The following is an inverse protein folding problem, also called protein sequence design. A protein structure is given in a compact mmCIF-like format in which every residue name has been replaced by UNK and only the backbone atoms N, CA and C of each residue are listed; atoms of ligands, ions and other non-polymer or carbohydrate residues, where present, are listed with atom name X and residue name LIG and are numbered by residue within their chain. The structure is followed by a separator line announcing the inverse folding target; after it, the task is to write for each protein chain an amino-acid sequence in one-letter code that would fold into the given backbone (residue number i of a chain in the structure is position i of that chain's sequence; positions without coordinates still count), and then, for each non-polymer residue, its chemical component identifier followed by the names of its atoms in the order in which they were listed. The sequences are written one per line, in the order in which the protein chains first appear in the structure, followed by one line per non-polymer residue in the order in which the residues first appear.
data_IF_371252388996
#
_entry.id   IF_371252388996
#
_cell.length_a   1.000
_cell.length_b   1.000
_cell.length_c   1.000
_cell.angle_alpha   90.00
_cell.angle_beta   90.00
_cell.angle_gamma   90.00
#
_symmetry.space_group_name_H-M   'P 1'
#
loop_
_entity.id
_entity.type
_entity.pdbx_description
1 polymer ?
#
# COMPACT_ATOMS: atom_id res chain seq x y z
N UNK A 1 2.76 20.56 -11.72
CA UNK A 1 2.67 19.99 -10.56
C UNK A 1 1.48 19.02 -10.24
N UNK A 2 0.32 19.89 -9.91
CA UNK A 2 -0.53 19.26 -9.41
C UNK A 2 -1.51 18.03 -10.80
N UNK A 3 -1.38 18.25 -12.15
CA UNK A 3 -1.89 17.16 -13.31
C UNK A 3 -0.75 15.83 -13.09
N UNK A 4 0.61 15.77 -12.56
CA UNK A 4 1.56 14.99 -12.25
C UNK A 4 0.85 14.32 -11.32
N UNK A 5 0.69 14.84 -10.14
CA UNK A 5 0.22 14.28 -8.45
C UNK A 5 -0.93 13.43 -9.19
N UNK A 6 -1.94 13.68 -10.32
CA UNK A 6 -2.84 13.69 -10.58
C UNK A 6 -3.17 12.47 -11.07
N UNK A 7 -2.00 12.40 -12.14
CA UNK A 7 -1.78 10.95 -12.93
C UNK A 7 -0.88 9.97 -12.14
N UNK A 8 -0.23 10.68 -11.65
CA UNK A 8 0.54 9.49 -10.88
C UNK A 8 -0.18 8.66 -9.83
N UNK A 9 -1.16 9.19 -9.10
CA UNK A 9 -2.04 9.04 -8.13
C UNK A 9 -2.91 7.78 -8.70
N UNK A 10 -3.48 7.81 -9.91
CA UNK A 10 -4.36 7.26 -10.77
C UNK A 10 -3.38 5.92 -11.41
N UNK A 11 -2.00 5.98 -11.50
CA UNK A 11 -1.23 5.00 -11.49
C UNK A 11 -1.43 4.03 -10.57
N UNK A 12 -0.82 4.57 -9.36
CA UNK A 12 -0.39 3.89 -8.45
C UNK A 12 -2.01 3.45 -7.79
N UNK A 13 -3.38 3.96 -8.00
CA UNK A 13 -4.35 2.95 -7.71
C UNK A 13 -4.64 1.72 -8.61
N UNK A 14 -4.00 2.04 -9.79
CA UNK A 14 -4.26 0.80 -10.55
C UNK A 14 -3.12 -0.33 -10.39
N UNK A 15 -2.14 0.08 -10.44
CA UNK A 15 -0.62 -1.05 -9.97
C UNK A 15 -1.44 -1.43 -8.42
N UNK A 16 -1.70 -0.94 -7.44
CA UNK A 16 -2.16 -1.27 -5.88
C UNK A 16 -3.07 -2.43 -6.07
N UNK A 17 -4.23 -1.69 -7.05
CA UNK A 17 -5.54 -2.73 -7.76
C UNK A 17 -5.04 -4.19 -7.63
N UNK A 18 -4.34 -4.21 -8.69
CA UNK A 18 -3.57 -5.45 -9.26
C UNK A 18 -2.86 -5.94 -7.84
N UNK A 19 -2.11 -5.11 -7.49
CA UNK A 19 -1.23 -5.96 -6.49
C UNK A 19 -1.73 -6.45 -5.36
N UNK A 20 -2.94 -5.45 -4.79
CA UNK A 20 -3.92 -6.36 -4.16
C UNK A 20 -4.63 -7.75 -3.95
N UNK A 21 -5.23 -7.55 -5.37
CA UNK A 21 -5.73 -8.91 -5.83
C UNK A 21 -4.84 -10.24 -6.06
N UNK A 22 -3.93 -10.38 -6.33
CA UNK A 22 -2.95 -10.68 -6.36
C UNK A 22 -2.43 -11.21 -4.54
N UNK A 23 -2.27 -10.84 -3.99
CA UNK A 23 -1.72 -11.01 -2.70
C UNK A 23 -2.84 -11.28 -1.68
N UNK A 24 -4.33 -10.67 -1.76
CA UNK A 24 -5.18 -10.71 -0.84
C UNK A 24 -6.06 -12.04 -1.34
N UNK A 25 -6.15 -11.62 -2.81
CA UNK A 25 -7.37 -12.80 -3.24
C UNK A 25 -6.64 -14.20 -4.05
N UNK A 26 -5.50 -14.69 -4.02
CA UNK A 26 -4.75 -15.49 -4.67
C UNK A 26 -3.53 -15.94 -3.19
N UNK A 27 -2.23 -15.14 -2.97
CA UNK A 27 -1.69 -15.61 -1.99
C UNK A 27 -1.84 -15.67 -0.81
N UNK A 28 -2.82 -15.03 0.21
CA UNK A 28 -3.87 -14.94 1.80
C UNK A 28 -4.46 -15.58 1.98
N UNK A 29 -5.31 -15.94 0.43
CA UNK A 29 -6.50 -16.26 0.64
C UNK A 29 -6.59 -17.01 2.18
N UNK A 30 -6.13 -18.37 1.46
CA UNK A 30 -6.13 -19.61 2.76
C UNK A 30 -6.01 -19.42 4.23
N UNK A 31 -5.00 -18.24 4.23
CA UNK A 31 -4.64 -17.63 5.87
C UNK A 31 -5.84 -16.91 6.24
N UNK A 32 -6.83 -15.98 5.66
CA UNK A 32 -7.77 -15.20 5.90
C UNK A 32 -8.87 -16.19 6.01
N UNK A 33 -9.11 -17.24 5.19
CA UNK A 33 -10.20 -18.65 5.32
C UNK A 33 -9.69 -18.84 6.42
N UNK A 34 -8.59 -19.18 7.21
CA UNK A 34 -8.33 -20.01 8.00
C UNK A 34 -8.82 -18.85 9.39
N UNK A 35 -8.82 -17.59 9.27
CA UNK A 35 -9.35 -16.57 10.44
C UNK A 35 -10.37 -16.05 9.98
N UNK A 36 -11.09 -16.71 9.42
CA UNK A 36 -12.38 -15.38 8.89
C UNK A 36 -13.27 -15.26 10.08
N UNK A 37 -13.09 -15.73 11.27
CA UNK A 37 -13.76 -15.42 12.69
C UNK A 37 -13.52 -14.04 13.15
N UNK A 38 -12.02 -13.75 12.41
CA UNK A 38 -11.21 -12.04 13.11
C UNK A 38 -11.87 -11.04 12.22
N UNK A 39 -12.18 -11.42 10.79
CA UNK A 39 -12.79 -10.39 9.94
C UNK A 39 -14.46 -10.15 10.18
N UNK A 40 -14.89 -8.71 9.65
CA UNK A 40 -15.98 -8.49 9.26
C UNK A 40 -16.64 -9.54 7.95
N UNK A 41 -17.80 -10.10 7.85
CA UNK A 41 -18.44 -10.57 7.02
C UNK A 41 -18.19 -9.16 5.53
N UNK A 42 -17.75 -10.02 4.30
CA UNK A 42 -17.53 -9.31 3.38
C UNK A 42 -18.59 -7.71 3.00
N UNK A 43 -19.98 -8.66 3.13
CA UNK A 43 -21.28 -7.87 2.77
C UNK A 43 -21.21 -6.88 4.17
N UNK A 44 -21.08 -6.79 4.83
CA UNK A 44 -20.93 -5.63 6.26
C UNK A 44 -19.74 -4.45 6.03
N UNK A 45 -18.59 -5.01 5.46
CA UNK A 45 -17.71 -3.52 5.30
C UNK A 45 -18.14 -2.20 4.02
N UNK A 46 -17.88 -1.33 4.66
CA UNK A 46 -18.14 -0.32 4.36
C UNK A 46 -17.12 0.03 3.14
N UNK A 47 -17.07 -0.24 1.84
CA UNK A 47 -16.50 -0.53 0.59
C UNK A 47 -16.41 1.36 0.47
N UNK A 48 -16.93 2.48 0.52
CA UNK A 48 -16.91 3.89 0.21
C UNK A 48 -15.90 4.04 0.98
N UNK A 49 -15.89 4.06 2.47
CA UNK A 49 -14.37 4.29 3.28
C UNK A 49 -13.33 3.30 3.03
N UNK A 50 -13.18 2.06 2.62
CA UNK A 50 -12.34 1.55 2.00
C UNK A 50 -11.42 1.99 0.54
N UNK A 51 -12.22 2.72 -0.17
CA UNK A 51 -11.32 3.22 -1.20
C UNK A 51 -10.93 4.77 -0.84
N UNK A 52 -12.23 5.62 0.44
CA UNK A 52 -12.01 6.73 0.93
C UNK A 52 -10.11 6.79 1.55
N UNK A 53 -9.61 5.31 2.09
CA UNK A 53 -8.68 5.35 2.56
C UNK A 53 -7.26 5.43 1.91
N UNK A 54 -7.89 4.51 1.05
CA UNK A 54 -7.09 4.09 -0.33
C UNK A 54 -6.45 5.45 -1.01
N UNK A 55 -7.53 6.31 -0.92
CA UNK A 55 -7.17 7.46 -1.84
C UNK A 55 -6.59 8.54 -0.80
N UNK A 56 -7.19 8.67 0.11
CA UNK A 56 -5.68 9.68 1.34
C UNK A 56 -4.61 9.29 1.14
N UNK A 57 -3.95 8.16 1.63
CA UNK A 57 -2.93 7.15 1.76
C UNK A 57 -2.07 7.63 0.01
N UNK A 58 -2.56 7.32 -1.04
CA UNK A 58 -2.29 7.54 -2.52
C UNK A 58 -1.58 9.20 -2.26
N UNK A 59 -2.95 10.02 -2.17
CA UNK A 59 -2.61 11.64 -2.27
C UNK A 59 -1.82 12.06 -1.56
N UNK A 60 -1.09 11.63 0.06
CA UNK A 60 -0.27 12.02 1.32
C UNK A 60 0.78 11.28 0.53
N UNK A 61 1.02 10.15 -0.18
CA UNK A 61 2.65 9.39 -0.58
C UNK A 61 2.67 10.44 -1.82
N UNK A 62 2.17 10.70 -2.77
CA UNK A 62 2.26 11.62 -3.82
C UNK A 62 2.70 12.97 -3.39
N UNK A 63 1.58 13.97 -2.47
CA UNK A 63 1.85 14.85 -1.75
C UNK A 63 4.07 14.64 -1.34
N UNK A 64 3.76 13.68 -0.43
CA UNK A 64 5.00 14.18 0.19
C UNK A 64 6.58 14.33 -0.79
N UNK A 65 6.39 13.00 -1.88
CA UNK A 65 7.17 13.09 -2.56
C UNK A 65 7.29 14.19 -3.35
N UNK A 66 6.15 14.81 -4.08
CA UNK A 66 6.16 15.82 -4.90
C UNK A 66 6.59 17.58 -4.14
N UNK A 67 6.36 17.56 -2.98
CA UNK A 67 6.63 18.73 -2.45
C UNK A 67 8.12 18.31 -1.07
N UNK A 68 8.54 17.15 -0.90
CA UNK A 68 9.40 16.98 0.40
C UNK A 68 10.40 16.65 -0.60
N UNK A 69 10.63 16.25 -1.71
CA UNK A 69 11.76 15.47 -2.10
C UNK A 69 12.47 16.61 -3.29
N UNK A 70 13.57 16.83 -3.18
CA UNK A 70 14.38 17.91 -4.01
C UNK A 70 14.49 17.25 -5.13
N UNK A 71 15.66 16.09 -5.07
CA UNK A 71 16.06 15.89 -6.17
C UNK A 71 14.66 14.89 -6.30
N UNK A 72 13.98 15.03 -8.13
CA UNK A 72 13.19 13.99 -9.13
C UNK A 72 13.59 12.87 -8.98
N UNK A 73 13.85 11.84 -9.21
CA UNK A 73 14.02 10.91 -10.25
C UNK A 73 13.70 9.78 -9.69
N UNK A 74 13.67 8.89 -11.02
CA UNK A 74 13.27 7.54 -10.73
C UNK A 74 14.10 6.88 -9.49
N UNK A 75 15.26 7.14 -9.25
CA UNK A 75 15.97 6.27 -8.07
C UNK A 75 15.63 7.07 -6.88
N UNK A 76 15.33 8.37 -6.99
CA UNK A 76 14.50 9.21 -5.76
C UNK A 76 13.71 8.38 -4.80
N UNK A 77 12.55 8.24 -6.38
CA UNK A 77 10.73 8.19 -6.10
C UNK A 77 11.10 6.14 -5.36
N UNK A 78 12.06 5.60 -5.80
CA UNK A 78 12.18 3.87 -5.57
C UNK A 78 12.49 4.00 -3.86
N UNK A 79 13.90 4.89 -3.88
CA UNK A 79 14.46 5.05 -2.22
C UNK A 79 13.24 5.33 -1.73
N UNK A 80 12.39 6.55 -2.06
CA UNK A 80 11.12 7.22 -1.10
C UNK A 80 10.61 5.87 -0.81
N UNK A 81 9.70 5.41 -1.89
CA UNK A 81 9.01 4.38 -2.04
C UNK A 81 9.35 2.93 -1.04
N UNK A 82 10.81 2.64 -0.74
CA UNK A 82 11.40 1.64 0.10
C UNK A 82 11.78 2.00 1.30
N UNK A 83 12.12 3.34 2.11
CA UNK A 83 11.61 3.85 2.96
C UNK A 83 10.26 3.86 3.64
N UNK A 84 9.08 4.32 2.97
CA UNK A 84 7.81 4.36 3.44
C UNK A 84 7.46 3.45 3.63
N UNK A 85 7.42 2.18 3.00
CA UNK A 85 7.01 0.97 2.88
C UNK A 85 7.49 0.15 3.52
N UNK A 86 8.60 0.47 4.16
CA UNK A 86 9.25 -0.71 5.52
C UNK A 86 8.79 0.03 6.63
N UNK A 87 8.63 1.16 6.98
CA UNK A 87 7.92 1.80 8.37
C UNK A 87 6.45 1.74 8.31
N UNK A 88 5.55 1.77 7.11
CA UNK A 88 4.44 1.35 7.35
C UNK A 88 4.27 -0.21 7.16
N UNK A 89 4.65 -0.84 6.14
CA UNK A 89 4.75 -2.52 6.31
C UNK A 89 5.03 -3.33 7.48
N UNK A 90 6.02 -2.55 8.13
CA UNK A 90 6.60 -3.06 9.39
C UNK A 90 5.49 -3.02 10.99
N UNK A 91 4.86 -1.70 10.72
CA UNK A 91 3.77 -1.13 11.26
C UNK A 91 2.59 -1.78 11.08
N UNK A 92 2.25 -2.02 10.11
CA UNK A 92 0.89 -2.28 9.64
C UNK A 92 0.83 -4.14 10.01
N UNK A 93 1.85 -4.80 9.71
CA UNK A 93 2.23 -6.24 9.89
C UNK A 93 2.56 -6.69 11.04
N UNK A 94 3.57 -6.35 11.79
CA UNK A 94 3.59 -6.95 12.76
C UNK A 94 3.28 -6.23 13.95
N UNK A 95 2.39 -5.16 13.78
CA UNK A 95 2.13 -3.91 14.73
C UNK A 95 0.50 -4.64 15.03
N UNK A 96 0.07 -5.20 13.95
CA UNK A 96 -0.75 -6.02 14.01
C UNK A 96 -1.16 -7.34 14.59
N UNK A 97 0.07 -7.81 14.32
CA UNK A 97 0.20 -9.31 14.96
C UNK A 97 0.55 -9.51 16.32
N UNK A 98 1.33 -8.00 17.03
CA UNK A 98 1.32 -7.45 18.27
C UNK A 98 -0.07 -7.94 19.46
N UNK A 99 -1.12 -6.96 18.57
CA UNK A 99 -2.02 -7.00 19.49
C UNK A 99 -3.39 -7.96 18.76
N UNK A 100 -3.48 -8.44 17.77
CA UNK A 100 -4.08 -9.54 17.30
C UNK A 100 -3.78 -10.84 16.79
N UNK A 101 -4.58 -12.07 17.14
CA UNK A 101 -4.08 -13.23 17.00
C UNK A 101 -4.09 -13.90 15.48
N UNK A 102 -3.63 -13.13 14.55
CA UNK A 102 -3.20 -13.43 12.95
C UNK A 102 -2.04 -14.30 13.03
N UNK A 103 -2.25 -15.32 11.97
CA UNK A 103 -1.18 -15.80 11.96
C UNK A 103 0.17 -15.13 11.38
N UNK A 104 1.45 -15.83 11.61
CA UNK A 104 2.51 -15.29 11.27
C UNK A 104 2.75 -14.49 9.74
N UNK A 105 2.32 -15.66 8.83
CA UNK A 105 2.02 -15.73 7.28
C UNK A 105 1.15 -14.44 7.13
N UNK A 106 0.20 -14.42 7.65
CA UNK A 106 -0.21 -12.82 7.11
C UNK A 106 0.47 -11.52 7.65
N UNK A 107 0.93 -11.89 8.78
CA UNK A 107 1.56 -10.70 9.72
C UNK A 107 3.19 -10.25 8.33
N UNK A 108 3.74 -10.85 7.88
CA UNK A 108 5.02 -11.10 6.43
C UNK A 108 4.19 -10.77 5.70
N UNK A 109 3.10 -11.76 5.02
CA UNK A 109 2.59 -10.89 3.50
C UNK A 109 2.00 -9.51 4.15
N UNK A 110 1.39 -8.97 4.56
CA UNK A 110 1.08 -7.62 4.63
C UNK A 110 2.10 -6.87 5.04
N UNK A 111 3.35 -7.22 5.42
CA UNK A 111 4.38 -6.27 5.36
C UNK A 111 5.17 -6.10 3.86
N UNK A 112 6.07 -7.69 3.60
CA UNK A 112 6.44 -7.40 1.89
C UNK A 112 5.19 -7.27 0.96
N UNK A 113 3.91 -7.34 0.74
CA UNK A 113 3.08 -6.96 0.17
C UNK A 113 2.97 -6.00 -0.21
N UNK A 114 3.23 -4.72 1.19
CA UNK A 114 2.94 -3.44 1.90
C UNK A 114 5.16 -2.81 0.76
N UNK A 115 5.26 -3.21 1.14
CA UNK A 115 6.60 -2.82 0.83
C UNK A 115 6.43 -3.04 -0.57
N UNK A 116 6.39 -3.87 -1.45
CA UNK A 116 6.33 -3.69 -2.59
C UNK A 116 5.35 -2.84 -3.04
N UNK A 117 4.29 -2.49 -2.95
CA UNK A 117 3.86 -1.93 -3.24
C UNK A 117 3.88 -0.66 -3.44
N UNK A 118 4.53 -0.24 -1.62
CA UNK A 118 5.42 1.15 -1.70
C UNK A 118 6.70 1.83 -2.73
N UNK A 119 7.14 0.66 -2.81
CA UNK A 119 8.21 0.59 -3.95
C UNK A 119 7.70 0.76 -5.45
N UNK A 120 6.77 -0.10 -5.90
CA UNK A 120 5.70 0.32 -7.61
C UNK A 120 5.23 1.53 -7.20
N UNK A 121 4.94 2.04 -5.89
CA UNK A 121 4.39 3.93 -6.12
C UNK A 121 5.38 5.00 -6.21
N UNK A 122 6.73 4.45 -5.20
CA UNK A 122 7.92 5.09 -5.37
C UNK A 122 8.10 5.26 -6.67
N UNK A 123 8.37 4.06 -7.69
CA UNK A 123 8.79 4.21 -9.14
C UNK A 123 7.77 5.15 -10.14
N UNK A 124 6.81 4.70 -9.95
CA UNK A 124 5.36 5.53 -10.54
C UNK A 124 5.46 6.78 -10.04
N UNK A 125 5.97 7.60 -8.72
CA UNK A 125 6.37 9.02 -8.45
C UNK A 125 7.22 9.48 -8.89
N UNK A 126 8.50 9.08 -9.29
CA UNK A 126 9.67 8.76 -9.44
C UNK A 126 9.53 9.22 -10.99
N UNK A 127 8.72 8.60 -11.82
CA UNK A 127 8.66 8.69 -13.22
C UNK A 127 8.05 10.03 -13.58
N UNK A 128 6.62 9.93 -12.72
CA UNK A 128 5.61 10.90 -13.59
C UNK A 128 5.76 12.35 -12.75
N UNK A 129 6.07 12.58 -11.52
CA UNK A 129 6.52 13.66 -10.51
C UNK A 129 7.76 14.35 -11.20
N UNK A 130 8.18 14.94 -11.52
CA UNK A 130 9.37 15.59 -11.76
C UNK A 130 8.93 17.32 -11.69
#
# INVERSE_FOLDING_TARGET
MVMRIIWAGLAIFIAWSILDFFLHRLLLRSAYEATAHLWRPTNEMNLPLIYFVVAVLIVCFALIYGLLVEEKSLASGIRFGALFGLAIGVSVGFGTYIHMPIPLTLAWGWFLGGWIKAIAAGAIVGALVK
#
